data_IF_988053451186
#
_entry.id   IF_988053451186
#
_cell.length_a   1.000
_cell.length_b   1.000
_cell.length_c   1.000
_cell.angle_alpha   90.00
_cell.angle_beta   90.00
_cell.angle_gamma   90.00
#
_symmetry.space_group_name_H-M   'P 1'
#
loop_
_entity.id
_entity.type
_entity.pdbx_description
1 polymer ?
#
# COMPACT_ATOMS: atom_id res chain seq x y z
N UNK A 1 9.02 66.71 8.49
CA UNK A 1 9.93 65.88 7.12
C UNK A 1 10.83 64.65 7.39
N UNK A 2 10.33 63.72 6.54
CA UNK A 2 11.02 62.49 6.37
C UNK A 2 11.92 61.84 7.33
N UNK A 3 12.72 60.80 7.96
CA UNK A 3 13.49 60.00 8.07
C UNK A 3 13.95 59.01 8.40
N UNK A 4 13.82 57.84 8.06
CA UNK A 4 13.86 56.39 8.68
C UNK A 4 14.53 55.99 9.09
N UNK A 5 14.71 55.02 10.51
CA UNK A 5 15.47 54.00 10.48
C UNK A 5 17.52 53.57 10.29
N UNK A 6 17.32 52.89 11.38
CA UNK A 6 18.39 52.11 11.78
C UNK A 6 19.08 51.38 12.94
N UNK A 7 18.60 50.86 13.31
CA UNK A 7 19.08 50.03 14.95
C UNK A 7 19.67 48.51 14.04
N UNK A 8 21.30 48.73 14.42
CA UNK A 8 22.09 47.34 15.13
C UNK A 8 21.27 46.72 16.01
N UNK A 9 21.46 45.78 16.67
CA UNK A 9 21.53 44.56 16.58
C UNK A 9 21.98 43.47 17.33
N UNK A 10 21.46 42.46 17.47
CA UNK A 10 21.88 41.25 18.89
C UNK A 10 21.90 39.62 18.03
N UNK A 11 22.29 38.84 18.60
CA UNK A 11 22.73 37.82 18.00
C UNK A 11 21.34 36.35 17.50
N UNK A 12 20.70 36.41 16.96
CA UNK A 12 20.19 35.21 16.57
C UNK A 12 21.11 34.40 16.11
N UNK A 13 21.12 33.34 17.47
CA UNK A 13 21.66 32.01 17.54
C UNK A 13 20.77 31.24 16.40
N UNK A 14 21.05 31.07 15.29
CA UNK A 14 20.80 30.23 14.39
C UNK A 14 20.41 28.43 14.32
N UNK A 15 20.12 28.19 15.01
CA UNK A 15 19.77 26.88 14.96
C UNK A 15 19.32 26.32 14.00
N UNK A 16 20.25 26.05 12.74
CA UNK A 16 19.83 25.17 11.44
C UNK A 16 19.90 23.75 11.53
N UNK A 17 18.91 23.49 12.42
CA UNK A 17 18.08 21.81 12.04
C UNK A 17 18.30 21.79 10.37
N UNK A 18 19.72 21.08 10.12
CA UNK A 18 19.29 20.50 8.99
C UNK A 18 18.17 19.06 9.14
N UNK A 19 17.55 19.19 8.93
CA UNK A 19 16.92 17.82 8.47
C UNK A 19 17.15 17.45 7.35
N UNK A 20 18.21 16.24 7.15
CA UNK A 20 18.85 15.31 6.12
C UNK A 20 17.04 14.91 5.51
N UNK A 21 16.53 15.74 4.91
CA UNK A 21 14.97 14.99 4.14
C UNK A 21 15.90 13.62 2.98
N UNK A 22 16.23 12.71 3.66
CA UNK A 22 15.78 11.35 3.05
C UNK A 22 15.16 11.55 1.40
N UNK A 23 15.37 11.83 0.47
CA UNK A 23 15.13 11.88 -0.72
C UNK A 23 14.64 10.99 -1.20
N UNK A 24 13.29 10.13 -1.75
CA UNK A 24 12.78 9.35 -1.88
C UNK A 24 12.50 8.30 -1.09
N UNK A 25 11.95 8.22 0.32
CA UNK A 25 11.10 7.43 0.51
C UNK A 25 9.75 7.22 0.36
N UNK A 26 9.39 5.68 -0.54
CA UNK A 26 7.69 6.24 -0.90
C UNK A 26 6.93 5.38 0.21
N UNK A 27 5.97 6.32 0.45
CA UNK A 27 5.08 6.17 2.20
C UNK A 27 3.59 5.51 1.02
N UNK A 28 3.27 4.43 0.92
CA UNK A 28 2.29 3.60 0.49
C UNK A 28 0.66 3.68 0.74
N UNK A 29 -0.04 4.05 -0.23
CA UNK A 29 -1.40 4.36 0.52
C UNK A 29 -2.23 3.40 -0.35
N UNK A 30 -3.25 2.92 -0.10
CA UNK A 30 -4.27 1.71 -0.43
C UNK A 30 -5.39 1.71 0.21
N UNK A 31 -6.88 1.79 -0.65
CA UNK A 31 -8.16 1.89 -0.79
C UNK A 31 -8.80 0.52 -0.88
N UNK A 32 -9.59 0.31 -0.46
CA UNK A 32 -10.15 -1.16 -1.26
C UNK A 32 -11.77 -0.69 -1.09
N UNK A 33 -12.12 -0.97 -2.07
CA UNK A 33 -14.09 -1.51 -2.19
C UNK A 33 -13.79 -2.50 -3.03
N UNK A 34 -15.31 -3.34 -2.66
CA UNK A 34 -15.65 -4.03 -3.37
C UNK A 34 -17.28 -3.85 -3.85
N UNK A 35 -17.73 -4.56 -5.03
CA UNK A 35 -18.87 -4.89 -5.46
C UNK A 35 -19.90 -5.40 -4.14
N UNK A 36 -21.06 -4.89 -4.37
CA UNK A 36 -22.06 -6.05 -3.56
C UNK A 36 -22.94 -6.92 -4.11
N UNK A 37 -22.45 -8.40 -3.65
CA UNK A 37 -22.96 -9.21 -4.12
C UNK A 37 -22.13 -10.56 -3.31
N UNK A 38 -23.12 -12.06 -3.83
CA UNK A 38 -22.15 -12.94 -3.51
C UNK A 38 -21.09 -13.11 -4.15
N UNK A 39 -20.58 -12.42 -4.77
CA UNK A 39 -19.51 -12.95 -5.99
C UNK A 39 -18.39 -11.58 -5.88
N UNK A 40 -17.80 -11.05 -4.99
CA UNK A 40 -17.23 -9.99 -4.93
C UNK A 40 -16.25 -10.17 -5.63
N UNK A 41 -16.03 -8.60 -6.46
CA UNK A 41 -14.86 -8.16 -6.68
C UNK A 41 -14.14 -6.81 -5.97
N UNK A 42 -12.65 -6.86 -5.84
CA UNK A 42 -12.05 -6.37 -4.74
C UNK A 42 -11.83 -4.97 -5.59
N UNK A 43 -11.89 -4.05 -5.86
CA UNK A 43 -10.93 -2.25 -5.92
C UNK A 43 -9.73 -1.88 -5.29
N UNK A 44 -8.73 -1.33 -5.90
CA UNK A 44 -8.45 -0.29 -4.86
C UNK A 44 -7.39 0.54 -5.67
N UNK A 45 -6.79 1.75 -4.81
CA UNK A 45 -6.31 2.96 -5.28
C UNK A 45 -5.26 2.83 -4.54
N UNK A 46 -3.80 2.55 -5.17
CA UNK A 46 -2.47 3.00 -4.54
C UNK A 46 -1.31 3.88 -5.35
N UNK A 47 -0.68 4.03 -4.59
CA UNK A 47 0.48 5.18 -5.11
C UNK A 47 1.90 4.16 -5.61
N UNK A 48 1.51 3.06 -5.10
CA UNK A 48 2.73 2.40 -5.67
C UNK A 48 2.71 2.19 -6.93
N UNK A 49 3.73 2.19 -7.57
CA UNK A 49 4.54 1.85 -9.13
C UNK A 49 3.50 0.73 -10.05
N UNK A 50 2.99 1.52 -11.29
CA UNK A 50 2.89 0.43 -11.95
C UNK A 50 3.74 -0.45 -12.53
N UNK A 51 2.88 -1.79 -12.62
CA UNK A 51 4.16 -3.29 -12.46
C UNK A 51 3.76 -3.85 -11.33
N UNK A 52 3.30 -3.23 -10.22
CA UNK A 52 3.14 -3.52 -9.07
C UNK A 52 2.32 -4.82 -9.36
N UNK A 53 3.02 -6.15 -8.29
CA UNK A 53 2.14 -6.99 -8.34
C UNK A 53 1.98 -7.35 -6.74
N UNK A 54 0.71 -7.60 -6.38
CA UNK A 54 0.14 -7.66 -5.02
C UNK A 54 -0.62 -8.58 -5.32
N UNK A 55 -0.94 -9.20 -3.91
CA UNK A 55 -2.12 -10.06 -3.60
C UNK A 55 -3.41 -10.26 -2.87
N UNK A 56 -3.94 -10.17 -3.47
CA UNK A 56 -5.57 -10.02 -2.76
C UNK A 56 -6.16 -11.41 -2.36
N UNK A 57 -6.63 -11.16 -0.80
CA UNK A 57 -6.61 -12.73 -0.18
C UNK A 57 -8.11 -12.22 0.60
N UNK A 58 -8.98 -13.14 0.01
CA UNK A 58 -10.32 -12.76 1.35
C UNK A 58 -10.36 -14.26 1.80
N UNK A 59 -11.57 -13.99 3.62
CA UNK A 59 -11.25 -14.78 3.87
C UNK A 59 -12.26 -14.65 4.39
N UNK A 60 -13.48 -15.55 4.66
CA UNK A 60 -14.52 -15.63 5.49
C UNK A 60 -14.08 -16.81 6.44
N UNK A 61 -14.01 -16.55 8.20
CA UNK A 61 -13.54 -17.29 9.03
C UNK A 61 -14.58 -18.84 8.95
N UNK A 62 -13.76 -20.01 8.92
CA UNK A 62 -14.34 -21.36 8.97
C UNK A 62 -14.76 -21.93 7.58
N UNK A 63 -15.39 -20.47 6.40
CA UNK A 63 -16.55 -20.84 5.26
C UNK A 63 -15.28 -20.59 4.23
N UNK A 64 -14.37 -19.57 3.81
CA UNK A 64 -14.27 -19.52 2.70
C UNK A 64 -12.17 -19.03 2.92
N UNK A 65 -11.62 -19.29 2.00
CA UNK A 65 -10.50 -18.50 1.81
C UNK A 65 -9.49 -18.50 0.13
N UNK A 66 -10.00 -17.35 -0.32
CA UNK A 66 -9.18 -17.11 -1.70
C UNK A 66 -8.05 -16.32 -1.91
N UNK A 67 -7.64 -16.20 -2.54
CA UNK A 67 -6.25 -15.21 -2.67
C UNK A 67 -6.07 -15.30 -4.72
N UNK A 68 -6.17 -13.98 -4.95
CA UNK A 68 -5.80 -13.37 -6.12
C UNK A 68 -4.25 -12.39 -6.50
N UNK A 69 -3.81 -12.74 -7.69
CA UNK A 69 -2.33 -12.00 -8.04
C UNK A 69 -3.36 -10.77 -8.83
N UNK A 70 -2.70 -9.83 -8.48
CA UNK A 70 -3.15 -8.43 -9.25
C UNK A 70 -2.02 -7.48 -9.57
N UNK A 71 -2.20 -6.87 -10.91
CA UNK A 71 -1.29 -5.75 -11.17
C UNK A 71 -1.63 -4.41 -11.25
N UNK A 72 -0.66 -3.20 -10.28
CA UNK A 72 -1.42 -1.75 -10.31
C UNK A 72 -0.79 -1.36 -11.64
N UNK A 73 -1.85 -0.87 -12.56
CA UNK A 73 -2.06 -0.37 -13.60
C UNK A 73 -2.61 1.42 -12.99
N UNK A 74 -1.96 2.12 -13.89
CA UNK A 74 -2.10 3.72 -13.42
C UNK A 74 -2.76 4.31 -12.18
N UNK A 75 -2.15 3.26 -10.97
CA UNK A 75 -1.96 4.04 -9.39
C UNK A 75 -3.88 2.96 -9.27
N UNK A 76 -4.28 2.20 -9.85
CA UNK A 76 -5.31 1.19 -9.36
C UNK A 76 -5.02 -0.44 -9.38
N UNK A 77 -5.86 -1.07 -9.15
CA UNK A 77 -5.55 -2.76 -9.12
C UNK A 77 -6.97 -3.09 -9.01
N UNK A 78 -7.36 -4.31 -9.94
CA UNK A 78 -8.55 -5.06 -9.77
C UNK A 78 -8.23 -6.68 -9.56
N UNK A 79 -9.04 -7.19 -8.53
CA UNK A 79 -9.15 -8.29 -8.51
C UNK A 79 -10.05 -9.26 -9.86
N UNK A 80 -9.84 -10.81 -10.33
CA UNK A 80 -11.29 -10.92 -10.78
C UNK A 80 -12.41 -11.77 -9.49
N UNK A 81 -13.50 -11.80 -10.07
CA UNK A 81 -14.52 -12.09 -8.99
C UNK A 81 -13.95 -13.59 -8.48
N UNK A 82 -14.52 -13.00 -6.87
CA UNK A 82 -14.63 -14.19 -5.77
C UNK A 82 -15.44 -14.97 -5.98
N UNK A 83 -15.39 -16.53 -5.84
CA UNK A 83 -16.33 -17.37 -5.47
C UNK A 83 -16.20 -18.83 -5.26
N UNK A 84 -16.93 -19.88 -4.48
CA UNK A 84 -16.82 -20.98 -4.34
C UNK A 84 -16.46 -22.06 -5.80
N UNK A 85 -15.60 -22.42 -6.05
CA UNK A 85 -15.02 -23.46 -7.00
C UNK A 85 -15.27 -22.70 -8.20
N UNK A 86 -15.29 -21.50 -8.52
CA UNK A 86 -15.49 -20.60 -9.73
C UNK A 86 -16.65 -20.58 -10.03
N UNK A 87 -17.98 -21.08 -9.38
CA UNK A 87 -19.50 -21.17 -9.85
C UNK A 87 -20.48 -20.24 -9.02
N UNK A 88 -19.99 -20.90 -7.56
CA UNK A 88 -21.07 -20.50 -6.76
C UNK A 88 -20.78 -19.42 -6.20
N UNK A 89 -21.53 -18.52 -5.40
CA UNK A 89 -21.82 -17.39 -4.43
C UNK A 89 -20.79 -17.62 -3.31
N UNK A 90 -19.93 -16.77 -2.60
CA UNK A 90 -19.72 -16.71 -1.12
C UNK A 90 -20.58 -16.99 -0.72
N UNK A 91 -20.34 -18.02 0.84
CA UNK A 91 -21.43 -17.63 1.93
C UNK A 91 -21.64 -16.33 2.38
N UNK A 92 -22.64 -16.26 2.93
CA UNK A 92 -23.00 -14.26 3.40
C UNK A 92 -22.12 -14.74 4.50
N UNK A 93 -21.95 -13.51 4.98
CA UNK A 93 -20.72 -13.47 6.46
C UNK A 93 -19.63 -11.81 6.28
N UNK A 94 -19.25 -11.68 7.58
CA UNK A 94 -18.25 -10.92 7.67
C UNK A 94 -16.82 -11.30 6.81
N UNK A 95 -16.50 -10.71 6.27
CA UNK A 95 -15.07 -11.19 5.31
C UNK A 95 -13.91 -10.26 5.81
N UNK A 96 -12.90 -10.86 5.89
CA UNK A 96 -11.37 -9.66 5.97
C UNK A 96 -11.05 -9.59 4.55
N UNK A 97 -10.32 -9.25 4.16
CA UNK A 97 -9.85 -8.62 2.73
C UNK A 97 -8.12 -8.32 2.97
N UNK A 98 -7.80 -8.67 2.75
CA UNK A 98 -6.24 -7.98 2.86
C UNK A 98 -5.61 -8.61 1.60
N UNK A 99 -4.32 -7.55 1.30
CA UNK A 99 -3.92 -6.84 -0.05
C UNK A 99 -2.43 -6.59 0.39
N UNK A 100 -1.57 -6.99 -0.36
CA UNK A 100 -0.09 -7.47 0.25
C UNK A 100 0.37 -7.13 -1.36
N UNK A 101 1.99 -6.59 -1.03
CA UNK A 101 3.15 -6.69 -2.45
C UNK A 101 3.86 -8.69 -1.96
N UNK A 102 4.05 -8.97 -2.98
CA UNK A 102 4.75 -9.80 -3.37
C UNK A 102 5.96 -9.25 -2.91
N UNK A 103 7.12 -10.28 -2.41
CA UNK A 103 8.76 -9.77 -2.19
C UNK A 103 9.01 -9.40 -2.95
N UNK A 104 9.90 -8.07 -2.66
CA UNK A 104 10.65 -7.09 -3.32
C UNK A 104 11.69 -8.01 -4.64
N UNK A 105 12.34 -8.88 -4.52
CA UNK A 105 12.76 -9.41 -5.40
C UNK A 105 11.88 -10.45 -6.81
N UNK A 106 10.72 -10.79 -6.65
CA UNK A 106 9.88 -10.92 -7.60
C UNK A 106 9.20 -9.70 -8.33
N UNK A 107 9.35 -8.51 -7.48
CA UNK A 107 8.93 -7.49 -8.63
C UNK A 107 9.70 -7.46 -9.93
N UNK A 108 9.43 -6.91 -10.53
CA UNK A 108 9.92 -6.21 -11.92
C UNK A 108 11.10 -5.36 -11.67
N UNK A 109 11.91 -5.08 -12.15
CA UNK A 109 13.63 -4.07 -12.06
C UNK A 109 12.97 -2.49 -12.37
N UNK A 110 11.91 -2.38 -12.99
CA UNK A 110 11.26 -1.03 -13.25
C UNK A 110 10.59 -0.87 -12.02
N UNK A 111 9.88 -1.53 -11.24
CA UNK A 111 9.27 -1.69 -9.87
C UNK A 111 10.50 -1.53 -8.90
N UNK A 112 11.16 -2.29 -8.58
CA UNK A 112 12.26 -2.09 -7.86
C UNK A 112 13.28 -1.34 -7.52
N UNK A 113 13.50 -0.82 -9.12
CA UNK A 113 14.18 0.49 -8.99
C UNK A 113 13.20 1.93 -8.60
N UNK A 114 12.03 2.01 -8.13
CA UNK A 114 11.18 2.77 -6.97
C UNK A 114 11.48 2.08 -5.81
N UNK A 115 10.79 1.34 -5.07
CA UNK A 115 10.90 0.77 -4.04
C UNK A 115 12.05 0.42 -3.24
N UNK A 116 13.31 0.24 -4.30
CA UNK A 116 14.51 -0.59 -3.82
C UNK A 116 14.43 -1.87 -3.75
N UNK A 117 16.10 -2.34 -4.30
CA UNK A 117 15.89 -4.05 -4.24
C UNK A 117 15.54 -5.15 -3.57
N UNK A 118 15.26 -4.70 -2.01
CA UNK A 118 15.16 -5.20 -0.64
C UNK A 118 13.74 -4.32 -0.07
N UNK A 119 13.23 -3.33 -0.69
CA UNK A 119 11.92 -2.14 -0.29
C UNK A 119 12.26 -1.73 0.70
N UNK A 120 13.72 -1.00 0.44
CA UNK A 120 14.01 -0.41 1.57
C UNK A 120 13.66 1.38 1.50
N UNK A 121 13.32 1.39 0.16
CA UNK A 121 12.40 2.91 -0.32
C UNK A 121 11.15 2.48 0.57
N UNK A 122 10.12 2.36 0.62
CA UNK A 122 9.06 1.53 1.25
C UNK A 122 9.21 2.39 3.05
N UNK A 123 8.34 3.04 2.84
CA UNK A 123 7.79 3.67 4.46
C UNK A 123 6.54 3.93 4.98
N UNK A 124 6.62 4.35 6.30
CA UNK A 124 5.05 4.32 7.01
C UNK A 124 4.20 2.80 6.93
N UNK A 125 2.83 3.24 7.56
CA UNK A 125 2.29 2.56 8.75
C UNK A 125 2.09 1.09 7.69
N UNK A 126 1.84 0.95 6.60
CA UNK A 126 1.94 -0.18 5.70
C UNK A 126 2.65 -1.30 5.82
N UNK A 127 3.78 -0.84 6.22
CA UNK A 127 5.38 -1.27 5.59
C UNK A 127 5.55 -2.63 6.58
N UNK A 128 5.58 -4.09 6.00
CA UNK A 128 5.99 -4.69 7.61
C UNK A 128 7.24 -5.64 6.55
N UNK A 129 7.89 -6.70 7.53
CA UNK A 129 8.47 -7.53 7.07
C UNK A 129 8.68 -8.91 7.94
N UNK A 130 9.31 -9.74 7.10
CA UNK A 130 8.74 -11.48 7.45
C UNK A 130 9.84 -11.40 7.80
N UNK A 131 10.49 -11.98 9.50
CA UNK A 131 11.52 -12.50 10.04
C UNK A 131 12.39 -13.63 9.02
N UNK A 132 13.55 -13.92 8.81
CA UNK A 132 14.09 -14.62 8.05
C UNK A 132 13.89 -15.03 6.84
N UNK A 133 12.52 -14.21 6.12
CA UNK A 133 12.56 -13.89 4.61
C UNK A 133 13.38 -12.55 4.19
N UNK A 134 13.61 -11.34 4.78
CA UNK A 134 14.05 -10.23 4.59
C UNK A 134 13.41 -9.79 3.46
N UNK A 135 13.73 -8.46 3.27
CA UNK A 135 12.80 -7.62 2.46
C UNK A 135 11.68 -6.57 3.45
N UNK A 136 11.07 -5.65 2.48
CA UNK A 136 10.20 -5.07 2.93
C UNK A 136 9.02 -5.02 2.13
N UNK A 137 7.47 -5.13 2.20
CA UNK A 137 6.73 -5.11 1.82
C UNK A 137 5.46 -4.72 2.25
N UNK A 138 4.28 -3.86 1.73
CA UNK A 138 3.37 -3.42 2.31
C UNK A 138 2.27 -4.50 2.41
N UNK A 139 1.41 -4.15 3.75
CA UNK A 139 0.24 -4.77 3.43
C UNK A 139 -1.06 -4.03 4.35
N UNK A 140 -2.22 -3.96 3.95
CA UNK A 140 -2.98 -3.68 4.70
C UNK A 140 -4.78 -4.40 4.85
N UNK A 141 -5.42 -4.06 5.47
CA UNK A 141 -6.60 -5.31 5.58
C UNK A 141 -7.74 -4.36 5.53
N UNK A 142 -8.83 -5.00 5.00
CA UNK A 142 -10.14 -4.48 5.20
C UNK A 142 -11.42 -4.95 5.55
N UNK A 143 -12.36 -4.94 5.94
CA UNK A 143 -13.35 -5.78 6.61
C UNK A 143 -14.96 -5.59 5.29
N UNK A 144 -15.18 -6.58 4.40
CA UNK A 144 -16.25 -6.63 3.55
C UNK A 144 -17.71 -7.45 4.00
N UNK A 145 -18.70 -6.70 4.01
CA UNK A 145 -19.76 -8.08 4.12
C UNK A 145 -20.42 -8.48 2.91
N UNK A 146 -20.29 -9.46 2.96
CA UNK A 146 -20.89 -10.73 1.95
C UNK A 146 -22.44 -10.27 2.49
N UNK A 147 -23.27 -10.48 1.36
CA UNK A 147 -24.87 -10.14 1.78
C UNK A 147 -25.42 -11.72 2.08
#
# INVERSE_FOLDING_TARGET
MKGRLFLVGGPAFLVMVTMATKVWALVPEVTIQADRGGYPIIYGQTNMPDGTLLTVTLRIPGQYGGMQNVEVVNGRFASTRFSVNGERPLPSGKASVEVSSHLPQLQSQEVRAVIGDRGENLEGPLVYSLPGIGGRMIKTTSTLQIP
#
